data_IF_425950876517
#
_entry.id   IF_425950876517
#
_cell.length_a   1.000
_cell.length_b   1.000
_cell.length_c   1.000
_cell.angle_alpha   90.00
_cell.angle_beta   90.00
_cell.angle_gamma   90.00
#
_symmetry.space_group_name_H-M   'P 1'
#
loop_
_entity.id
_entity.type
_entity.pdbx_description
1 polymer ?
#
# COMPACT_ATOMS: atom_id res chain seq x y z
N UNK A 1 37.63 -29.62 5.40
CA UNK A 1 36.65 -30.16 4.70
C UNK A 1 35.79 -28.90 3.97
N UNK A 2 35.35 -29.06 3.17
CA UNK A 2 34.06 -28.02 2.42
C UNK A 2 32.90 -28.40 2.50
N UNK A 3 32.41 -27.28 3.34
CA UNK A 3 31.28 -26.83 3.80
C UNK A 3 30.47 -26.87 2.54
N UNK A 4 29.22 -27.33 1.54
CA UNK A 4 28.98 -26.75 0.10
C UNK A 4 27.11 -26.10 0.70
N UNK A 5 27.02 -24.80 0.87
CA UNK A 5 25.76 -24.39 1.14
C UNK A 5 24.97 -24.15 0.17
N UNK A 6 23.92 -24.51 -0.61
CA UNK A 6 23.01 -24.05 -1.52
C UNK A 6 21.89 -23.04 -1.65
N UNK A 7 22.88 -21.51 -1.31
CA UNK A 7 21.81 -20.83 -1.29
C UNK A 7 20.57 -20.53 -1.94
N UNK A 8 20.26 -21.40 -2.96
CA UNK A 8 19.07 -21.12 -3.51
C UNK A 8 18.27 -22.25 -3.20
N UNK A 9 18.65 -23.73 -2.28
CA UNK A 9 17.83 -24.41 -2.37
C UNK A 9 17.76 -24.66 -0.47
N UNK A 10 18.30 -24.59 0.18
CA UNK A 10 18.70 -24.36 1.29
C UNK A 10 17.96 -23.33 1.95
N UNK A 11 17.43 -23.66 2.93
CA UNK A 11 16.88 -22.95 4.24
C UNK A 11 17.80 -22.23 5.15
N UNK A 12 17.21 -20.93 5.63
CA UNK A 12 18.16 -20.17 6.42
C UNK A 12 19.13 -21.22 7.49
N UNK A 13 17.96 -22.45 8.32
CA UNK A 13 17.81 -23.03 8.96
C UNK A 13 18.76 -23.98 8.67
N UNK A 14 18.79 -24.40 7.27
CA UNK A 14 19.79 -25.60 7.07
C UNK A 14 20.91 -25.19 6.95
N UNK A 15 21.52 -24.23 6.16
CA UNK A 15 22.46 -23.60 5.79
C UNK A 15 22.93 -23.50 7.72
N UNK A 16 22.57 -23.35 8.56
CA UNK A 16 23.21 -23.02 9.68
C UNK A 16 23.74 -24.17 10.49
N UNK A 17 22.11 -25.17 10.65
CA UNK A 17 22.42 -26.60 10.89
C UNK A 17 24.08 -27.25 10.08
N UNK A 18 23.81 -27.07 8.68
CA UNK A 18 24.82 -27.99 8.34
C UNK A 18 26.44 -27.21 8.92
N UNK A 19 26.89 -25.90 8.69
CA UNK A 19 27.74 -25.37 9.92
C UNK A 19 27.62 -25.67 10.82
N UNK A 20 27.33 -26.00 11.72
CA UNK A 20 26.78 -26.24 13.46
C UNK A 20 27.41 -27.72 13.13
N UNK A 21 26.97 -28.75 12.52
CA UNK A 21 27.19 -29.97 12.65
C UNK A 21 28.74 -30.17 11.62
N UNK A 22 29.44 -29.46 11.10
CA UNK A 22 30.87 -29.55 10.74
C UNK A 22 31.53 -29.23 11.16
N UNK A 23 30.80 -28.19 12.06
CA UNK A 23 32.14 -27.58 13.32
C UNK A 23 31.93 -27.84 14.25
N UNK A 24 30.82 -28.86 14.66
CA UNK A 24 30.98 -29.83 16.30
C UNK A 24 30.48 -28.55 17.36
N UNK A 25 29.37 -27.39 17.14
CA UNK A 25 28.76 -26.28 17.85
C UNK A 25 27.69 -26.85 18.10
N UNK A 26 27.30 -26.70 19.46
CA UNK A 26 25.88 -26.73 20.32
C UNK A 26 25.37 -25.90 19.33
N UNK A 27 24.12 -25.51 19.14
CA UNK A 27 23.61 -24.13 19.36
C UNK A 27 23.59 -23.52 20.84
N UNK A 28 24.49 -22.77 21.07
CA UNK A 28 24.43 -21.84 21.91
C UNK A 28 23.83 -20.24 21.34
N UNK A 29 22.71 -19.63 21.66
CA UNK A 29 22.25 -18.73 21.26
C UNK A 29 23.41 -17.53 22.28
N UNK A 30 24.27 -16.79 21.64
CA UNK A 30 25.52 -16.07 22.55
C UNK A 30 24.65 -14.90 23.08
N UNK A 31 25.07 -15.18 24.58
CA UNK A 31 24.34 -14.49 25.71
C UNK A 31 24.14 -12.76 25.32
N UNK A 32 24.90 -12.50 24.22
CA UNK A 32 24.97 -10.67 23.96
C UNK A 32 24.37 -10.85 22.43
N UNK A 33 23.50 -11.77 21.86
CA UNK A 33 22.74 -11.63 20.84
C UNK A 33 21.45 -10.39 21.02
N UNK A 34 21.53 -9.48 20.50
CA UNK A 34 20.53 -8.43 20.80
C UNK A 34 18.63 -9.21 20.65
N UNK A 35 17.96 -9.32 21.69
CA UNK A 35 16.68 -10.07 21.58
C UNK A 35 16.28 -9.56 20.19
N UNK A 36 16.12 -10.22 19.24
CA UNK A 36 15.23 -9.92 18.00
C UNK A 36 14.12 -8.72 18.25
N UNK A 37 14.62 -7.43 18.15
CA UNK A 37 13.44 -6.55 18.28
C UNK A 37 12.14 -7.02 18.27
N UNK A 38 11.27 -7.12 19.81
CA UNK A 38 9.81 -7.52 19.77
C UNK A 38 8.83 -7.22 18.36
N UNK A 39 8.54 -7.97 17.89
CA UNK A 39 7.94 -7.37 16.43
C UNK A 39 6.79 -6.48 16.89
N UNK A 40 7.65 -5.32 16.54
CA UNK A 40 6.37 -4.19 17.26
C UNK A 40 5.06 -4.60 15.54
N UNK A 41 4.00 -4.63 16.29
CA UNK A 41 3.13 -5.23 15.31
C UNK A 41 2.74 -4.11 14.61
N UNK A 42 3.23 -4.21 13.23
CA UNK A 42 3.32 -3.08 12.35
C UNK A 42 1.68 -2.50 11.93
N UNK A 43 1.19 -1.47 12.10
CA UNK A 43 -0.09 -0.97 12.02
C UNK A 43 -0.55 -1.66 10.84
N UNK A 44 -1.85 -2.49 10.87
CA UNK A 44 -2.67 -2.96 10.40
C UNK A 44 -4.19 -2.00 9.58
N UNK A 45 -5.05 -2.25 9.07
CA UNK A 45 -6.33 -1.75 8.47
C UNK A 45 -6.73 -2.02 9.42
N UNK A 46 -6.86 -2.69 10.48
CA UNK A 46 -7.58 -2.44 11.52
C UNK A 46 -7.32 -1.88 12.58
N UNK A 47 -6.23 -1.17 12.47
CA UNK A 47 -5.77 0.22 13.58
C UNK A 47 -6.21 1.52 12.55
N UNK A 48 -7.06 1.32 11.61
CA UNK A 48 -7.32 2.89 11.05
C UNK A 48 -8.96 2.78 11.51
N UNK A 49 -9.29 4.02 11.87
CA UNK A 49 -10.73 4.52 11.96
C UNK A 49 -11.55 3.98 11.29
N UNK A 50 -12.73 2.91 11.72
CA UNK A 50 -13.99 2.73 11.67
C UNK A 50 -15.36 3.86 11.29
N UNK A 51 -14.49 4.61 11.97
CA UNK A 51 -15.62 5.79 12.32
C UNK A 51 -15.98 6.42 10.82
N UNK A 52 -17.08 7.26 11.15
CA UNK A 52 -17.52 7.99 9.54
C UNK A 52 -16.49 9.51 9.99
N UNK A 53 -15.45 9.17 9.31
CA UNK A 53 -14.71 10.92 8.65
C UNK A 53 -15.62 11.37 7.82
N UNK A 54 -16.52 11.52 6.82
CA UNK A 54 -17.12 12.11 6.38
C UNK A 54 -17.53 11.64 5.33
N UNK A 55 -19.37 11.68 4.99
CA UNK A 55 -20.53 11.88 4.19
C UNK A 55 -20.03 10.00 4.00
N UNK A 56 -20.19 9.43 4.71
CA UNK A 56 -20.48 7.66 5.34
C UNK A 56 -19.11 7.38 4.61
N UNK A 57 -18.08 7.97 4.15
CA UNK A 57 -16.48 7.66 4.25
C UNK A 57 -15.74 6.91 6.01
N UNK A 58 -15.45 5.98 6.07
CA UNK A 58 -14.23 5.81 6.86
C UNK A 58 -12.96 5.33 5.93
N UNK A 59 -11.96 5.64 7.68
CA UNK A 59 -10.32 5.44 6.86
C UNK A 59 -10.29 3.73 6.27
N UNK A 60 -10.91 2.98 7.16
CA UNK A 60 -11.39 1.12 6.62
C UNK A 60 -11.71 1.16 5.12
N UNK A 61 -12.61 2.20 5.41
CA UNK A 61 -13.66 2.10 3.73
C UNK A 61 -12.69 2.70 2.44
N UNK A 62 -11.87 3.63 2.92
CA UNK A 62 -10.88 4.26 1.78
C UNK A 62 -9.49 3.23 1.69
N UNK A 63 -9.15 2.64 2.89
CA UNK A 63 -7.70 1.77 2.69
C UNK A 63 -8.81 0.39 1.36
N UNK A 64 -9.82 -0.10 1.65
CA UNK A 64 -10.45 -1.27 0.90
C UNK A 64 -10.58 -0.15 -0.30
N UNK A 65 -10.73 0.79 -0.80
CA UNK A 65 -10.77 1.71 -1.94
C UNK A 65 -9.39 0.96 -2.49
N UNK A 66 -8.51 1.93 -2.01
CA UNK A 66 -6.87 1.36 -2.06
C UNK A 66 -6.56 0.32 -2.52
N UNK A 67 -6.54 -0.89 -1.71
CA UNK A 67 -6.61 -1.91 -2.14
C UNK A 67 -7.23 -2.55 -3.37
N UNK A 68 -8.32 -2.17 -3.87
CA UNK A 68 -9.04 -2.35 -4.66
C UNK A 68 -8.50 -1.88 -6.39
N UNK A 69 -7.33 -0.84 -6.01
CA UNK A 69 -7.17 -0.06 -6.99
C UNK A 69 -5.73 -0.69 -7.61
N UNK A 70 -5.59 -0.73 -9.02
CA UNK A 70 -4.42 -0.71 -9.88
C UNK A 70 -2.93 0.03 -9.30
N UNK A 71 -2.12 -0.44 -9.01
CA UNK A 71 -0.76 0.25 -8.91
C UNK A 71 -0.85 1.71 -9.37
N UNK A 72 -0.92 1.98 -11.41
CA UNK A 72 -0.89 3.14 -11.65
C UNK A 72 -2.21 4.33 -11.24
N UNK A 73 -3.21 3.82 -10.81
CA UNK A 73 -4.66 3.94 -10.19
C UNK A 73 -4.13 4.90 -8.85
N UNK A 74 -3.43 3.80 -7.94
CA UNK A 74 -3.39 4.30 -6.77
C UNK A 74 -2.05 5.73 -6.63
N UNK A 75 -1.31 5.41 -7.58
CA UNK A 75 -0.08 6.44 -7.74
C UNK A 75 -0.70 7.73 -7.92
N UNK A 76 -1.60 7.93 -8.94
CA UNK A 76 -2.67 8.87 -9.57
C UNK A 76 -3.32 9.61 -8.13
N UNK A 77 -4.14 8.77 -7.42
CA UNK A 77 -4.85 8.97 -6.56
C UNK A 77 -4.11 9.52 -5.02
N UNK A 78 -3.26 8.90 -4.63
CA UNK A 78 -1.52 9.49 -3.79
C UNK A 78 -1.42 10.81 -4.27
N UNK A 79 -0.98 10.69 -5.25
CA UNK A 79 -0.46 12.12 -5.95
C UNK A 79 -1.28 13.31 -5.75
N UNK A 80 -2.51 13.12 -6.25
CA UNK A 80 -3.81 14.63 -5.77
C UNK A 80 -3.94 14.51 -4.10
N UNK A 81 -4.20 13.29 -3.49
CA UNK A 81 -3.70 13.68 -1.84
C UNK A 81 -2.84 14.70 -1.42
N UNK A 82 -1.80 13.98 -1.97
CA UNK A 82 -0.20 14.78 -1.50
C UNK A 82 -0.15 16.27 -1.75
N UNK A 83 -0.93 16.83 -2.92
CA UNK A 83 -1.34 18.09 -3.29
C UNK A 83 -2.51 18.49 -2.60
N UNK A 84 -2.85 18.01 -1.32
CA UNK A 84 -4.13 18.37 -0.73
C UNK A 84 -5.44 18.59 -1.60
N UNK A 85 -5.97 17.37 -2.20
CA UNK A 85 -6.79 16.98 -2.77
C UNK A 85 -7.18 17.84 -3.90
N UNK A 86 -6.79 18.88 -4.29
CA UNK A 86 -6.89 19.72 -5.78
C UNK A 86 -5.82 20.11 -5.85
N UNK A 87 -5.63 19.72 -7.45
CA UNK A 87 -5.13 20.03 -8.53
C UNK A 87 -5.18 19.96 -9.91
N UNK A 88 -4.57 20.26 -11.01
CA UNK A 88 -5.43 20.65 -12.37
C UNK A 88 -4.30 19.41 -13.36
N UNK A 89 -5.19 18.87 -14.27
CA UNK A 89 -5.54 17.45 -14.77
C UNK A 89 -3.69 18.17 -15.53
N UNK A 90 -3.37 18.74 -16.13
CA UNK A 90 -2.10 18.79 -17.06
C UNK A 90 -0.57 19.07 -15.79
N UNK A 91 -1.40 19.01 -14.23
CA UNK A 91 -0.52 18.99 -13.02
C UNK A 91 0.24 17.28 -13.12
N UNK A 92 -1.22 16.92 -12.74
CA UNK A 92 -1.08 15.14 -12.51
C UNK A 92 -0.24 14.59 -14.03
N UNK A 93 -0.79 15.02 -14.87
CA UNK A 93 -0.08 14.33 -16.34
C UNK A 93 1.27 14.41 -16.44
N UNK A 94 1.69 15.89 -16.52
CA UNK A 94 3.24 16.32 -16.21
C UNK A 94 3.91 15.78 -15.62
N UNK A 95 3.32 15.35 -14.10
CA UNK A 95 4.05 14.41 -13.03
C UNK A 95 4.23 12.77 -13.88
N UNK A 96 3.03 12.57 -14.04
CA UNK A 96 3.49 11.51 -14.23
C UNK A 96 4.31 11.07 -15.74
N UNK A 97 4.03 12.03 -16.84
CA UNK A 97 4.62 11.53 -18.05
C UNK A 97 6.35 11.73 -17.78
N UNK A 98 6.67 12.08 -16.59
CA UNK A 98 8.08 12.23 -16.54
C UNK A 98 8.79 11.21 -15.32
N UNK A 99 7.38 10.60 -14.52
CA UNK A 99 7.64 10.25 -13.10
C UNK A 99 8.83 8.74 -13.46
N UNK A 100 9.77 8.73 -12.59
CA UNK A 100 11.04 7.76 -13.27
C UNK A 100 10.47 6.70 -12.44
N UNK A 101 9.74 6.64 -11.56
CA UNK A 101 9.89 4.78 -11.77
C UNK A 101 8.21 4.32 -12.01
N UNK A 102 7.22 5.03 -12.27
CA UNK A 102 5.88 4.82 -12.44
C UNK A 102 5.17 5.61 -13.74
N UNK A 103 6.14 5.51 -14.78
CA UNK A 103 5.33 6.79 -16.30
C UNK A 103 4.12 5.94 -16.30
N UNK A 104 3.25 6.95 -16.54
CA UNK A 104 2.08 6.74 -17.13
C UNK A 104 1.77 7.63 -17.98
N UNK A 105 1.93 7.16 -19.32
CA UNK A 105 1.43 8.06 -20.35
C UNK A 105 0.56 8.63 -20.26
N UNK A 106 0.31 9.96 -21.07
CA UNK A 106 -0.81 10.94 -21.26
C UNK A 106 -1.94 10.16 -21.55
N UNK A 107 -1.93 9.45 -23.18
CA UNK A 107 -2.97 8.90 -23.37
C UNK A 107 -3.48 7.49 -22.95
N UNK A 108 -3.13 7.35 -21.49
CA UNK A 108 -3.61 6.14 -20.76
C UNK A 108 -3.62 6.82 -19.33
N UNK A 109 -3.59 8.22 -18.93
CA UNK A 109 -4.43 8.74 -18.33
C UNK A 109 -5.78 8.39 -17.71
N UNK A 110 -6.35 8.58 -18.95
CA UNK A 110 -7.91 8.38 -19.04
C UNK A 110 -8.62 7.28 -18.94
N UNK A 111 -7.81 6.04 -19.29
CA UNK A 111 -7.76 4.59 -18.73
C UNK A 111 -7.77 4.59 -17.16
N UNK A 112 -6.76 5.32 -16.37
CA UNK A 112 -6.49 5.19 -15.08
C UNK A 112 -7.53 5.68 -14.57
N UNK A 113 -7.97 6.90 -14.46
CA UNK A 113 -8.84 7.76 -14.09
C UNK A 113 -10.42 6.75 -14.10
N UNK A 114 -10.61 6.47 -15.08
CA UNK A 114 -11.67 5.69 -15.32
C UNK A 114 -12.13 3.97 -14.70
N UNK A 115 -10.37 3.68 -14.02
CA UNK A 115 -10.27 2.38 -13.31
C UNK A 115 -10.55 3.17 -11.22
N UNK A 116 -10.29 4.21 -11.45
CA UNK A 116 -10.59 4.63 -10.26
C UNK A 116 -12.26 5.04 -9.76
N UNK A 117 -12.86 5.44 -10.94
CA UNK A 117 -14.20 5.46 -11.09
C UNK A 117 -14.94 3.92 -10.59
N UNK A 118 -14.58 3.46 -11.71
CA UNK A 118 -15.30 2.05 -11.69
C UNK A 118 -14.83 1.55 -10.46
N UNK A 119 -14.02 1.42 -9.42
CA UNK A 119 -13.94 0.80 -8.24
C UNK A 119 -14.64 1.68 -7.38
N UNK A 120 -14.58 2.56 -7.04
CA UNK A 120 -15.65 3.55 -6.60
C UNK A 120 -16.92 3.19 -6.46
N UNK A 121 -17.38 3.27 -7.24
CA UNK A 121 -18.89 2.74 -7.67
C UNK A 121 -19.00 1.25 -6.86
N UNK A 122 -18.16 -0.01 -6.99
CA UNK A 122 -18.16 -0.97 -6.65
C UNK A 122 -17.57 -1.01 -5.01
N UNK A 123 -16.44 -0.05 -4.49
CA UNK A 123 -16.54 -0.23 -3.10
C UNK A 123 -16.95 0.93 -2.12
N UNK A 124 -17.46 1.56 -2.65
CA UNK A 124 -18.20 3.40 -1.69
C UNK A 124 -19.15 2.95 -1.06
N UNK A 125 -18.69 3.17 0.09
CA UNK A 125 -20.16 2.95 1.21
C UNK A 125 -21.10 3.84 0.57
N UNK A 126 -22.49 2.65 0.70
CA UNK A 126 -24.00 3.34 0.28
C UNK A 126 -24.55 5.07 0.19
N UNK A 127 -24.05 5.45 -0.69
CA UNK A 127 -24.97 7.08 -0.66
C UNK A 127 -23.67 7.99 -0.55
N UNK A 128 -22.54 7.53 -0.30
CA UNK A 128 -21.69 8.48 -0.19
C UNK A 128 -21.18 8.93 -1.43
N UNK A 129 -20.57 10.11 -1.51
CA UNK A 129 -19.92 11.31 -2.34
C UNK A 129 -19.02 10.45 -3.25
N UNK A 130 -18.72 11.25 -4.78
CA UNK A 130 -17.50 10.66 -5.27
C UNK A 130 -16.34 11.08 -4.00
N UNK A 131 -15.34 9.95 -3.64
CA UNK A 131 -13.97 10.36 -3.18
C UNK A 131 -13.09 11.22 -4.42
N UNK A 132 -12.99 10.53 -6.11
CA UNK A 132 -12.44 11.60 -7.04
C UNK A 132 -13.55 12.66 -7.56
N UNK A 133 -13.87 13.53 -7.39
CA UNK A 133 -14.59 14.50 -8.25
C UNK A 133 -13.54 15.14 -9.71
N UNK A 134 -14.07 15.02 -10.81
CA UNK A 134 -13.48 15.58 -12.18
C UNK A 134 -14.32 16.79 -12.21
N UNK A 135 -13.77 17.95 -12.55
CA UNK A 135 -14.67 18.99 -12.57
C UNK A 135 -13.99 19.93 -14.07
N UNK A 136 -14.53 19.39 -15.37
CA UNK A 136 -14.20 19.24 -16.31
C UNK A 136 -14.07 20.75 -16.90
N UNK A 137 -14.59 21.26 -16.38
CA UNK A 137 -14.85 22.81 -17.10
C UNK A 137 -13.69 23.60 -16.20
N UNK A 138 -13.46 23.64 -15.03
CA UNK A 138 -12.32 24.04 -14.34
C UNK A 138 -10.74 23.64 -14.58
N UNK A 139 -10.88 21.93 -14.98
CA UNK A 139 -9.72 20.82 -15.56
C UNK A 139 -8.66 20.78 -14.16
N UNK A 140 -9.75 20.58 -13.01
CA UNK A 140 -9.46 20.51 -11.91
C UNK A 140 -10.17 18.74 -11.55
N UNK A 141 -8.98 17.99 -10.53
CA UNK A 141 -9.43 17.31 -9.62
C UNK A 141 -9.37 17.48 -7.87
N UNK A 142 -10.48 17.09 -7.63
CA UNK A 142 -10.55 17.49 -6.35
C UNK A 142 -11.16 15.95 -5.57
N UNK A 143 -10.38 16.43 -4.09
CA UNK A 143 -10.97 15.13 -3.26
C UNK A 143 -11.27 16.29 -1.95
N UNK A 144 -12.24 16.24 -1.35
CA UNK A 144 -12.70 16.53 -0.53
C UNK A 144 -11.83 16.56 0.83
N UNK A 145 -11.62 17.87 1.38
CA UNK A 145 -10.19 17.83 2.45
C UNK A 145 -10.46 17.21 3.59
N UNK A 146 -11.60 16.93 3.97
CA UNK A 146 -12.13 16.03 5.15
C UNK A 146 -11.28 14.68 4.55
N UNK A 147 -11.37 14.09 3.62
CA UNK A 147 -11.16 13.15 2.84
C UNK A 147 -9.80 12.53 2.79
N UNK A 148 -9.03 13.95 2.57
CA UNK A 148 -7.40 13.94 1.99
C UNK A 148 -6.94 13.32 3.56
N UNK A 149 -6.84 13.59 4.52
CA UNK A 149 -6.01 12.92 6.01
C UNK A 149 -6.72 12.00 6.36
N UNK A 150 -7.73 10.99 6.34
CA UNK A 150 -8.40 10.02 6.05
C UNK A 150 -7.13 8.49 4.74
N UNK A 151 -7.22 9.41 3.60
CA UNK A 151 -6.48 8.70 2.82
C UNK A 151 -5.23 8.92 3.08
N UNK A 152 -4.28 10.18 3.51
CA UNK A 152 -3.04 10.24 4.14
C UNK A 152 -2.48 8.77 4.86
N UNK A 153 -3.64 8.77 5.97
CA UNK A 153 -3.35 7.37 7.09
C UNK A 153 -3.35 6.19 6.04
N UNK A 154 -4.57 5.74 5.42
CA UNK A 154 -4.39 4.69 4.68
C UNK A 154 -3.55 4.57 3.77
N UNK A 155 -2.61 5.64 2.85
CA UNK A 155 -1.19 5.37 2.29
C UNK A 155 -0.54 5.26 2.78
N UNK A 156 -0.47 5.59 4.23
CA UNK A 156 1.04 5.66 5.41
C UNK A 156 0.99 3.75 5.68
N UNK A 157 -0.27 3.38 5.71
CA UNK A 157 -0.44 2.22 6.46
C UNK A 157 -0.04 1.01 4.88
N UNK A 158 -0.62 1.26 3.68
CA UNK A 158 -0.35 0.80 2.51
C UNK A 158 1.57 0.71 1.66
N UNK A 159 2.10 1.40 2.31
CA UNK A 159 3.01 1.88 2.29
C UNK A 159 3.95 1.16 3.62
N UNK A 160 3.55 0.95 5.05
CA UNK A 160 4.21 0.39 5.70
C UNK A 160 3.75 -0.87 5.64
N UNK A 161 2.49 -1.55 5.02
CA UNK A 161 2.05 -3.14 4.52
C UNK A 161 1.95 -3.19 3.48
N UNK A 162 3.08 -3.02 2.17
CA UNK A 162 2.51 -3.26 0.86
C UNK A 162 1.76 -4.81 0.69
N UNK A 163 1.75 -5.77 1.39
CA UNK A 163 1.46 -6.89 1.51
C UNK A 163 0.21 -6.99 1.33
N UNK A 164 -0.73 -6.09 2.59
CA UNK A 164 -1.93 -6.05 2.56
C UNK A 164 -2.88 -5.54 1.21
N UNK A 165 -1.92 -4.83 0.30
CA UNK A 165 -2.58 -4.34 -0.73
C UNK A 165 -2.60 -5.84 -1.57
N UNK A 166 -1.94 -6.71 -1.35
CA UNK A 166 -1.86 -7.96 -2.83
C UNK A 166 -3.12 -8.95 -2.16
N UNK A 167 -4.24 -8.52 -0.71
CA UNK A 167 -5.35 -9.41 -0.80
C UNK A 167 -4.62 -11.31 -0.46
N UNK A 168 -3.37 -11.57 -0.14
CA UNK A 168 -3.61 -12.69 0.58
C UNK A 168 -4.81 -12.52 1.59
N UNK A 169 -5.00 -13.47 1.65
CA UNK A 169 -6.17 -14.09 2.66
C UNK A 169 -4.99 -14.78 3.69
N UNK A 170 -4.70 -13.95 5.06
CA UNK A 170 -4.60 -14.38 6.21
C UNK A 170 -5.22 -15.38 6.33
N UNK A 171 -4.28 -16.56 6.22
CA UNK A 171 -5.02 -18.16 6.27
C UNK A 171 -5.78 -17.73 7.75
N UNK A 172 -6.67 -18.51 8.26
CA UNK A 172 -7.16 -18.43 9.59
C UNK A 172 -6.67 -19.96 9.80
N UNK A 173 -5.95 -19.56 11.41
CA UNK A 173 -5.41 -20.40 12.42
C UNK A 173 -6.76 -20.68 12.85
N UNK A 174 -7.51 -22.28 12.68
CA UNK A 174 -8.42 -22.67 13.05
C UNK A 174 -7.73 -23.14 14.51
#
# INVERSE_FOLDING_TARGET
MRLTVDTETDTYEQAIAAVQAAYGLRPVPPADWPEAPALDLRPGPQDLSGDDIGDGWSEQALFGMLASLMPGARAVLCRITDLGGTTSFDEVQQYFANHPTTPIATAKMGGTLTSIKAVQRRVAPPGAPRLLQRDERARLYQIDRVLVEGLRRAFAIADARPDLLRGEPTAHVT
#
